data_IF_248349733482
#
_entry.id   IF_248349733482
#
_cell.length_a   1.000
_cell.length_b   1.000
_cell.length_c   1.000
_cell.angle_alpha   90.00
_cell.angle_beta   90.00
_cell.angle_gamma   90.00
#
_symmetry.space_group_name_H-M   'P 1'
#
loop_
_entity.id
_entity.type
_entity.pdbx_description
1 polymer ?
#
# COMPACT_ATOMS: atom_id res chain seq x y z
N UNK A 1 -6.06 -41.38 2.14
CA UNK A 1 -6.10 -39.93 2.43
C UNK A 1 -5.91 -39.47 1.51
N UNK A 2 -7.17 -38.95 0.59
CA UNK A 2 -6.46 -37.97 -0.89
C UNK A 2 -6.25 -36.80 -0.11
N UNK A 3 -5.19 -36.25 -0.23
CA UNK A 3 -4.69 -34.99 -0.31
C UNK A 3 -5.15 -34.32 -1.45
N UNK A 4 -6.20 -33.52 -1.17
CA UNK A 4 -6.79 -32.67 -1.77
C UNK A 4 -6.00 -31.34 -1.95
N UNK A 5 -5.19 -31.10 -3.47
CA UNK A 5 -4.25 -30.11 -3.46
C UNK A 5 -6.16 -29.26 -4.03
N UNK A 6 -6.65 -28.81 -3.16
CA UNK A 6 -6.80 -27.30 -3.41
C UNK A 6 -5.94 -26.34 -3.82
N UNK A 7 -6.11 -25.83 -5.54
CA UNK A 7 -5.19 -25.37 -6.13
C UNK A 7 -4.96 -23.70 -4.81
N UNK A 8 -3.91 -23.52 -4.37
CA UNK A 8 -4.11 -22.45 -3.22
C UNK A 8 -4.19 -21.21 -4.07
N UNK A 9 -5.34 -20.51 -3.74
CA UNK A 9 -5.22 -18.94 -4.09
C UNK A 9 -4.64 -17.96 -3.40
N UNK A 10 -3.52 -17.37 -4.15
CA UNK A 10 -2.66 -16.98 -3.85
C UNK A 10 -1.95 -15.31 -4.60
N UNK A 11 -2.16 -14.52 -3.65
CA UNK A 11 -2.21 -13.31 -4.08
C UNK A 11 -0.74 -12.37 -3.27
N UNK A 12 0.25 -11.69 -3.67
CA UNK A 12 1.28 -10.63 -3.12
C UNK A 12 1.07 -9.56 -3.56
N UNK A 13 0.93 -8.76 -2.19
CA UNK A 13 0.96 -7.05 -1.78
C UNK A 13 2.45 -6.80 -1.93
N UNK A 14 3.27 -5.86 -2.51
CA UNK A 14 4.48 -4.96 -2.81
C UNK A 14 4.49 -3.77 -1.49
N UNK A 15 3.77 -4.01 -0.27
CA UNK A 15 3.84 -2.40 0.45
C UNK A 15 4.34 -2.30 0.46
N UNK A 16 4.76 -0.57 0.11
CA UNK A 16 5.33 0.83 -0.15
C UNK A 16 5.23 2.12 1.28
N UNK A 17 6.59 1.97 1.99
CA UNK A 17 5.89 2.64 3.38
C UNK A 17 6.88 3.36 2.93
N UNK A 18 7.12 5.13 3.52
CA UNK A 18 7.65 5.98 3.91
C UNK A 18 8.66 5.90 4.96
N UNK A 19 9.66 5.03 4.89
CA UNK A 19 10.24 5.10 6.21
C UNK A 19 11.17 3.80 5.50
N UNK A 20 12.75 4.06 5.77
CA UNK A 20 13.59 3.16 5.75
C UNK A 20 14.94 3.21 6.90
N UNK A 21 15.28 4.59 7.27
CA UNK A 21 16.16 4.73 8.40
C UNK A 21 15.70 3.69 10.01
N UNK A 22 14.51 4.06 10.20
CA UNK A 22 14.54 3.51 11.20
C UNK A 22 13.75 2.31 11.15
N UNK A 23 15.06 1.18 11.10
CA UNK A 23 14.69 -0.53 10.60
C UNK A 23 13.81 -0.84 11.50
N UNK A 24 13.64 -0.74 13.08
CA UNK A 24 13.13 -1.29 14.25
C UNK A 24 11.33 -0.94 13.85
N UNK A 25 11.21 0.37 12.90
CA UNK A 25 10.22 0.79 12.49
C UNK A 25 9.39 -0.29 11.12
N UNK A 26 10.28 -0.42 10.23
CA UNK A 26 9.78 -1.10 9.04
C UNK A 26 9.80 -2.81 9.27
N UNK A 27 10.56 -2.86 10.34
CA UNK A 27 10.07 -4.31 10.75
C UNK A 27 8.82 -4.75 11.68
N UNK A 28 8.55 -4.02 12.56
CA UNK A 28 7.18 -3.89 13.01
C UNK A 28 6.21 -3.48 12.41
N UNK A 29 6.33 -2.85 11.13
CA UNK A 29 5.71 -3.18 10.04
C UNK A 29 5.07 -4.16 9.46
N UNK A 30 6.31 -4.97 9.05
CA UNK A 30 6.29 -6.37 8.54
C UNK A 30 5.77 -7.40 9.45
N UNK A 31 5.76 -7.12 11.03
CA UNK A 31 5.32 -8.35 12.21
C UNK A 31 4.12 -8.04 11.90
N UNK A 32 3.51 -6.87 11.93
CA UNK A 32 1.93 -6.60 11.96
C UNK A 32 1.32 -7.81 11.01
N UNK A 33 1.81 -7.40 9.70
CA UNK A 33 0.79 -8.37 9.14
C UNK A 33 0.74 -9.65 9.37
N UNK A 34 1.80 -10.40 10.11
CA UNK A 34 1.53 -11.59 10.17
C UNK A 34 1.16 -12.16 11.39
N UNK A 35 0.40 -10.73 12.16
CA UNK A 35 -0.25 -10.87 13.58
C UNK A 35 -2.27 -10.83 13.24
N UNK A 36 -2.78 -11.57 13.87
CA UNK A 36 -4.27 -11.25 14.27
C UNK A 36 -4.56 -10.36 15.37
N UNK A 37 -5.75 -10.42 15.31
CA UNK A 37 -6.41 -9.12 16.54
C UNK A 37 -5.88 -9.86 17.85
N UNK A 38 -5.76 -10.78 18.06
CA UNK A 38 -5.52 -11.53 19.52
C UNK A 38 -3.81 -12.12 19.54
N UNK A 39 -3.20 -11.43 18.62
CA UNK A 39 -1.41 -11.68 18.52
C UNK A 39 -0.95 -12.97 18.02
N UNK A 40 -2.02 -13.50 18.44
CA UNK A 40 -1.15 -14.90 17.08
C UNK A 40 -0.64 -14.45 15.67
N UNK A 41 -0.23 -15.92 14.99
CA UNK A 41 0.49 -16.06 13.80
C UNK A 41 -0.72 -16.22 12.68
N UNK A 42 -0.81 -15.23 11.78
CA UNK A 42 -1.75 -15.82 10.98
C UNK A 42 -1.01 -16.87 9.75
N UNK A 43 -1.40 -18.07 9.83
CA UNK A 43 -0.39 -19.34 8.98
C UNK A 43 -0.89 -19.52 7.89
N UNK A 44 -1.51 -18.73 7.40
CA UNK A 44 -1.36 -18.41 5.72
C UNK A 44 -0.83 -16.99 5.13
N UNK A 45 -0.15 -16.16 6.15
CA UNK A 45 0.87 -15.02 5.42
C UNK A 45 1.88 -15.45 5.96
N UNK A 46 3.00 -14.54 4.43
CA UNK A 46 4.23 -14.43 5.14
C UNK A 46 4.76 -13.37 4.38
N UNK A 47 5.63 -12.74 5.00
CA UNK A 47 6.90 -12.03 4.46
C UNK A 47 7.96 -12.33 3.60
N UNK A 48 7.68 -11.75 2.45
CA UNK A 48 8.48 -12.86 1.75
C UNK A 48 10.10 -11.72 1.03
N UNK A 49 9.88 -10.28 1.29
CA UNK A 49 11.11 -9.95 1.61
C UNK A 49 10.72 -8.60 2.06
N UNK A 50 11.43 -7.48 2.52
CA UNK A 50 11.89 -6.27 3.11
C UNK A 50 12.95 -5.56 2.62
N UNK A 51 12.89 -4.62 1.19
CA UNK A 51 13.67 -3.78 0.52
C UNK A 51 13.85 -2.36 1.07
N UNK A 52 14.87 -2.32 1.48
CA UNK A 52 14.91 -1.23 2.25
C UNK A 52 15.77 0.07 1.57
N UNK A 53 15.32 1.40 0.91
CA UNK A 53 16.48 2.57 0.27
C UNK A 53 16.52 3.05 1.29
N UNK A 54 18.18 3.93 1.59
CA UNK A 54 17.98 4.83 2.40
C UNK A 54 17.97 6.04 2.02
N UNK A 55 18.67 6.15 1.09
CA UNK A 55 18.44 7.64 0.02
C UNK A 55 16.69 7.80 0.00
N UNK A 56 16.15 7.10 -0.74
CA UNK A 56 14.81 6.90 -1.02
C UNK A 56 14.03 7.18 0.25
N UNK A 57 14.37 7.02 1.48
CA UNK A 57 13.50 6.96 2.73
C UNK A 57 12.53 6.33 2.60
N UNK A 58 12.97 5.17 2.01
CA UNK A 58 11.32 4.31 1.72
C UNK A 58 11.36 2.54 1.47
N UNK A 59 10.55 2.11 1.84
CA UNK A 59 11.06 0.49 2.06
C UNK A 59 9.46 -0.09 1.45
N UNK A 60 9.97 -1.24 0.78
CA UNK A 60 8.96 -2.17 -0.16
C UNK A 60 8.78 -3.62 0.84
N UNK A 61 7.74 -3.75 1.68
CA UNK A 61 7.65 -5.25 2.10
C UNK A 61 7.06 -6.01 1.52
N UNK A 62 7.21 -6.90 0.92
CA UNK A 62 6.25 -8.13 0.12
C UNK A 62 5.95 -9.39 0.85
N UNK A 63 4.26 -9.09 1.03
CA UNK A 63 3.35 -9.71 1.60
C UNK A 63 2.61 -10.79 0.57
N UNK A 64 3.07 -12.25 1.06
CA UNK A 64 2.53 -13.21 0.51
C UNK A 64 1.36 -13.56 1.17
N UNK A 65 -0.18 -14.05 0.64
CA UNK A 65 -1.09 -14.89 1.46
C UNK A 65 -2.11 -15.44 0.42
N UNK A 66 -3.02 -16.11 1.04
CA UNK A 66 -4.25 -16.57 0.66
C UNK A 66 -5.36 -15.31 0.15
N UNK A 67 -6.04 -15.47 -0.82
CA UNK A 67 -7.13 -14.27 -1.15
C UNK A 67 -7.65 -13.63 0.00
N UNK A 68 -8.39 -14.54 0.90
CA UNK A 68 -8.77 -14.23 2.37
C UNK A 68 -8.03 -13.71 3.27
N UNK A 69 -6.71 -14.14 3.48
CA UNK A 69 -5.82 -13.23 4.64
C UNK A 69 -5.12 -11.93 4.05
N UNK A 70 -4.95 -11.79 2.72
CA UNK A 70 -4.15 -10.78 2.35
C UNK A 70 -4.69 -9.52 2.66
N UNK A 71 -5.73 -9.12 2.73
CA UNK A 71 -6.32 -7.81 3.30
C UNK A 71 -6.34 -7.42 5.12
N UNK A 72 -6.57 -8.30 5.53
CA UNK A 72 -6.35 -8.56 7.02
C UNK A 72 -4.97 -8.27 7.15
N UNK A 73 -3.71 -9.31 6.68
CA UNK A 73 -2.36 -9.06 6.73
C UNK A 73 -2.15 -7.27 6.42
N UNK A 74 -2.66 -6.89 5.40
CA UNK A 74 -2.02 -6.01 4.63
C UNK A 74 -2.37 -4.43 5.45
N UNK A 75 -3.95 -4.61 5.97
CA UNK A 75 -4.61 -3.81 6.72
C UNK A 75 -3.78 -3.58 8.26
N UNK A 76 -3.33 -5.30 8.62
CA UNK A 76 -2.69 -4.41 9.75
C UNK A 76 -0.68 -3.98 9.55
N UNK A 77 -0.31 -4.11 8.97
CA UNK A 77 0.74 -3.51 8.58
C UNK A 77 0.60 -2.04 8.14
N UNK A 78 -0.41 -1.82 7.12
CA UNK A 78 -0.87 -0.43 7.42
C UNK A 78 -1.26 0.58 8.25
N UNK A 79 -2.16 -0.20 9.16
CA UNK A 79 -2.47 0.61 10.56
C UNK A 79 -1.53 0.91 11.28
N UNK A 80 -0.23 0.29 11.84
CA UNK A 80 1.12 0.42 11.88
C UNK A 80 1.97 1.45 11.27
N UNK A 81 1.88 1.74 9.89
CA UNK A 81 2.87 2.44 9.29
C UNK A 81 1.75 3.93 9.69
N UNK A 82 0.69 3.84 9.55
CA UNK A 82 -0.04 5.02 9.67
C UNK A 82 0.53 5.55 11.09
N UNK A 83 0.83 4.57 12.26
CA UNK A 83 0.66 4.88 13.53
C UNK A 83 2.28 5.35 13.78
N UNK A 84 3.64 4.27 12.93
CA UNK A 84 4.55 4.57 13.42
C UNK A 84 5.36 5.61 12.69
N UNK A 85 4.81 6.09 11.73
CA UNK A 85 5.78 7.31 10.55
C UNK A 85 5.03 8.40 10.59
N UNK A 86 5.95 9.45 11.21
CA UNK A 86 5.30 10.93 11.44
C UNK A 86 5.64 11.35 10.04
N UNK A 87 4.73 11.70 8.89
CA UNK A 87 5.13 12.38 7.80
C UNK A 87 5.48 13.85 8.08
N UNK A 88 5.51 14.77 9.05
CA UNK A 88 6.25 15.96 9.31
C UNK A 88 7.82 15.74 9.40
N UNK A 89 7.80 14.74 9.64
CA UNK A 89 9.33 14.33 10.47
C UNK A 89 10.08 13.27 8.95
N UNK A 90 9.37 13.29 7.80
CA UNK A 90 9.44 12.08 6.59
C UNK A 90 10.50 12.67 5.86
N UNK A 91 11.86 13.01 5.74
CA UNK A 91 12.68 13.26 4.34
C UNK A 91 13.21 12.20 3.78
N UNK A 92 13.15 12.36 2.62
CA UNK A 92 13.51 11.12 1.72
C UNK A 92 13.98 12.19 0.25
N UNK A 93 14.61 11.52 -0.42
CA UNK A 93 14.54 12.32 -2.08
C UNK A 93 13.47 11.99 -3.12
N UNK A 94 12.69 10.21 -2.82
CA UNK A 94 11.64 9.95 -3.43
C UNK A 94 10.68 10.80 -3.45
N UNK A 95 9.50 11.27 -3.84
CA UNK A 95 8.64 11.87 -3.75
C UNK A 95 7.63 10.65 -2.94
N UNK A 96 7.09 11.06 -2.07
CA UNK A 96 6.20 10.24 -0.77
C UNK A 96 4.86 11.00 -0.98
N UNK A 97 3.76 10.72 -1.03
CA UNK A 97 2.40 10.86 -0.08
C UNK A 97 2.43 10.72 0.66
N UNK A 98 2.21 9.74 1.68
CA UNK A 98 1.73 9.54 3.18
C UNK A 98 2.63 8.29 3.47
N UNK A 99 2.64 7.98 4.40
CA UNK A 99 3.04 6.45 5.73
C UNK A 99 3.02 5.22 4.58
N UNK A 100 1.90 5.26 3.93
CA UNK A 100 1.77 4.07 2.73
C UNK A 100 1.70 4.58 1.88
N UNK A 101 2.35 4.57 1.14
CA UNK A 101 2.71 5.22 -0.13
C UNK A 101 2.14 4.54 -1.30
N UNK A 102 2.03 2.80 -1.69
CA UNK A 102 1.41 2.31 -2.17
C UNK A 102 1.09 0.85 -1.98
N UNK A 103 0.11 0.48 -2.21
CA UNK A 103 -0.61 -0.90 -2.20
C UNK A 103 -1.08 -1.78 -3.06
N UNK A 104 0.26 -1.98 -3.75
CA UNK A 104 0.04 -2.64 -4.96
C UNK A 104 -0.27 -4.40 -5.00
N UNK A 105 -1.57 -4.88 -5.51
CA UNK A 105 -1.70 -6.58 -5.11
C UNK A 105 -1.10 -7.03 -6.80
N UNK A 106 -0.68 -8.00 -6.61
CA UNK A 106 -0.03 -8.62 -7.54
C UNK A 106 -1.20 -10.36 -7.74
N UNK A 107 -1.71 -11.20 -8.68
CA UNK A 107 -2.04 -12.50 -8.64
C UNK A 107 -0.52 -13.41 -8.90
N UNK A 108 -0.50 -14.37 -7.82
CA UNK A 108 0.36 -15.74 -7.66
C UNK A 108 0.13 -16.96 -8.28
N UNK A 109 -1.06 -17.23 -7.73
CA UNK A 109 -1.56 -18.60 -8.36
C UNK A 109 -3.27 -18.63 -7.99
N UNK A 110 -3.46 -18.68 -9.02
CA UNK A 110 -5.32 -19.44 -8.78
C UNK A 110 -6.23 -18.31 -8.79
N UNK A 111 -5.42 -16.63 -9.10
CA UNK A 111 -6.14 -15.73 -8.65
C UNK A 111 -6.06 -14.87 -10.17
N UNK A 112 -6.91 -14.16 -10.22
CA UNK A 112 -7.26 -12.98 -11.33
C UNK A 112 -7.05 -11.90 -11.11
N UNK A 113 -6.99 -10.77 -12.14
CA UNK A 113 -6.04 -9.13 -11.81
C UNK A 113 -7.65 -8.82 -11.50
N UNK A 114 -8.71 -8.93 -11.89
CA UNK A 114 -9.83 -8.28 -11.54
C UNK A 114 -10.01 -8.50 -10.04
N UNK A 115 -9.73 -9.97 -9.91
CA UNK A 115 -10.31 -10.21 -8.40
C UNK A 115 -8.95 -9.29 -7.43
N UNK A 116 -7.77 -9.56 -7.90
CA UNK A 116 -7.03 -7.97 -6.93
C UNK A 116 -7.59 -7.10 -7.11
N UNK A 117 -8.33 -6.63 -8.04
CA UNK A 117 -8.69 -5.26 -8.04
C UNK A 117 -9.89 -5.39 -7.22
N UNK A 118 -10.47 -6.04 -7.25
CA UNK A 118 -12.01 -5.90 -6.00
C UNK A 118 -11.30 -6.36 -4.45
N UNK A 119 -9.99 -6.96 -4.51
CA UNK A 119 -9.32 -7.35 -2.88
C UNK A 119 -8.95 -6.08 -2.70
N UNK A 120 -8.29 -5.19 -3.53
CA UNK A 120 -7.46 -3.46 -3.23
C UNK A 120 -8.93 -2.60 -2.56
N UNK A 121 -9.92 -2.73 -3.62
CA UNK A 121 -10.87 -2.31 -3.46
C UNK A 121 -11.51 -2.87 -1.52
N UNK A 122 -12.31 -3.42 -1.39
CA UNK A 122 -12.38 -3.90 0.05
C UNK A 122 -11.64 -3.42 0.92
N UNK A 123 -10.16 -3.76 0.61
CA UNK A 123 -8.99 -3.41 1.22
C UNK A 123 -9.23 -1.91 1.68
N UNK A 124 -9.22 -1.02 0.15
CA UNK A 124 -9.47 0.39 0.78
C UNK A 124 -11.02 0.67 1.56
N UNK A 125 -11.65 0.28 1.29
CA UNK A 125 -13.21 0.29 2.14
C UNK A 125 -12.43 -0.01 3.66
N UNK A 126 -12.09 -0.99 3.88
CA UNK A 126 -12.02 -0.88 5.53
C UNK A 126 -10.54 -0.33 6.28
N UNK A 127 -9.56 0.35 5.15
CA UNK A 127 -8.56 0.86 5.32
C UNK A 127 -9.06 2.79 5.97
N UNK A 128 -9.90 2.77 5.28
CA UNK A 128 -10.55 4.10 5.53
C UNK A 128 -11.48 4.36 6.66
N UNK A 129 -11.86 3.15 6.96
CA UNK A 129 -12.59 3.23 8.13
C UNK A 129 -11.59 3.16 9.74
N UNK A 130 -10.49 2.07 9.44
CA UNK A 130 -9.46 1.58 10.47
C UNK A 130 -8.43 2.82 10.73
N UNK A 131 -8.10 3.98 9.71
CA UNK A 131 -7.50 4.86 9.72
C UNK A 131 -7.97 6.13 9.46
N UNK A 132 -8.94 6.75 10.17
CA UNK A 132 -9.78 7.91 10.41
C UNK A 132 -8.71 9.26 9.64
N UNK A 133 -9.49 9.85 8.80
CA UNK A 133 -8.59 11.26 8.09
C UNK A 133 -7.71 10.50 6.64
N UNK A 134 -7.86 9.29 6.76
CA UNK A 134 -6.82 8.63 5.65
C UNK A 134 -8.09 9.03 4.35
N UNK A 135 -7.39 9.15 2.86
CA UNK A 135 -7.26 9.35 2.09
C UNK A 135 -6.80 8.32 0.96
N UNK A 136 -7.89 7.52 0.34
CA UNK A 136 -7.47 6.07 -0.58
C UNK A 136 -7.34 6.57 -2.27
N UNK A 137 -6.56 6.67 -3.03
CA UNK A 137 -6.88 7.27 -5.00
C UNK A 137 -6.66 5.31 -5.01
N UNK A 138 -7.33 4.80 -6.10
CA UNK A 138 -7.74 3.85 -6.55
C UNK A 138 -7.01 3.90 -8.30
N UNK A 139 -6.15 2.21 -8.66
CA UNK A 139 -5.59 2.89 -9.67
C UNK A 139 -5.80 1.56 -10.31
N UNK A 140 -5.39 0.71 -11.94
CA UNK A 140 -4.85 0.06 -12.16
C UNK A 140 -6.80 -0.96 -12.38
N UNK A 141 -6.90 -1.93 -11.97
CA UNK A 141 -7.90 -2.81 -11.37
C UNK A 141 -9.15 -2.76 -11.07
N UNK A 142 -8.89 -1.63 -9.91
CA UNK A 142 -8.82 -1.03 -8.10
C UNK A 142 -9.80 -0.04 -8.83
N UNK A 143 -9.58 0.71 -9.77
CA UNK A 143 -10.23 2.13 -10.90
C UNK A 143 -11.33 1.71 -11.38
N UNK A 144 -12.45 2.17 -11.03
CA UNK A 144 -13.89 1.46 -12.07
C UNK A 144 -14.63 2.76 -11.94
N UNK A 145 -15.06 2.62 -13.54
CA UNK A 145 -14.89 2.23 -14.69
C UNK A 145 -13.70 2.49 -15.29
N UNK A 146 -12.92 3.48 -15.03
CA UNK A 146 -11.79 4.32 -16.21
C UNK A 146 -10.39 3.32 -15.92
N UNK A 147 -10.23 2.08 -14.94
CA UNK A 147 -8.86 1.19 -15.10
C UNK A 147 -7.84 2.17 -15.35
N UNK A 148 -6.98 3.53 -14.90
CA UNK A 148 -6.06 4.21 -14.74
C UNK A 148 -5.28 3.52 -14.36
N UNK A 149 -3.98 3.59 -15.04
CA UNK A 149 -2.68 3.15 -15.11
C UNK A 149 -1.95 3.88 -13.91
N UNK A 150 -1.13 3.32 -12.56
CA UNK A 150 -0.69 4.14 -11.54
C UNK A 150 0.12 5.69 -12.56
N UNK A 151 0.66 5.41 -13.50
CA UNK A 151 1.63 6.30 -13.80
C UNK A 151 0.54 7.76 -14.52
N UNK A 152 -1.34 7.39 -14.90
CA UNK A 152 -1.97 8.40 -15.00
C UNK A 152 -2.40 8.76 -13.90
N UNK A 153 -2.50 8.23 -12.37
CA UNK A 153 -2.92 8.55 -11.93
C UNK A 153 -1.89 9.61 -10.77
N UNK A 154 -0.82 8.90 -10.77
CA UNK A 154 0.56 10.46 -10.53
C UNK A 154 0.25 11.11 -11.19
N UNK A 155 0.33 11.43 -12.20
CA UNK A 155 0.50 12.51 -13.08
C UNK A 155 -1.30 13.16 -12.72
N UNK A 156 -2.53 13.18 -12.33
CA UNK A 156 -3.82 13.55 -12.11
C UNK A 156 -3.31 14.37 -10.42
N UNK A 157 -2.82 13.66 -9.77
CA UNK A 157 -2.91 13.59 -7.95
C UNK A 157 -1.44 14.62 -8.11
N UNK A 158 -0.63 15.40 -8.96
CA UNK A 158 0.50 15.88 -9.20
C UNK A 158 1.64 15.63 -8.50
N UNK A 159 2.20 14.33 -8.31
CA UNK A 159 2.89 13.26 -7.08
C UNK A 159 4.21 14.14 -7.86
N UNK A 160 4.65 14.32 -9.25
CA UNK A 160 5.64 15.35 -8.90
C UNK A 160 5.70 16.96 -9.09
N UNK A 161 4.40 17.19 -8.82
CA UNK A 161 4.56 18.60 -8.53
C UNK A 161 4.18 19.03 -7.06
N UNK A 162 4.75 20.47 -7.03
CA UNK A 162 4.42 20.84 -5.85
C UNK A 162 2.85 21.62 -5.85
N UNK A 163 1.45 20.77 -5.67
CA UNK A 163 0.69 20.85 -6.02
C UNK A 163 0.01 21.42 -4.14
N UNK A 164 -1.11 22.10 -4.58
CA UNK A 164 -2.04 21.92 -2.64
C UNK A 164 -2.54 20.57 -2.70
N UNK A 165 -2.44 19.82 -1.83
CA UNK A 165 -3.36 18.83 -1.96
C UNK A 165 -4.47 18.81 -1.29
N UNK A 166 -4.88 20.21 -0.66
CA UNK A 166 -6.65 19.94 -0.23
C UNK A 166 -7.39 20.63 -1.07
N UNK A 167 -7.30 20.66 -2.36
CA UNK A 167 -7.74 20.26 -3.84
C UNK A 167 -8.13 18.76 -4.20
N UNK A 168 -7.88 17.92 -4.39
CA UNK A 168 -7.16 16.49 -4.51
C UNK A 168 -9.08 15.99 -4.06
N UNK A 169 -9.30 15.30 -4.79
CA UNK A 169 -10.65 14.58 -4.69
C UNK A 169 -10.42 12.95 -4.23
N UNK A 170 -10.33 12.04 -3.52
CA UNK A 170 -9.88 11.05 -3.30
C UNK A 170 -11.02 9.77 -3.27
N UNK A 171 -11.06 8.96 -3.99
CA UNK A 171 -11.57 7.83 -4.33
C UNK A 171 -12.90 7.68 -3.00
N UNK A 172 -11.70 7.38 -1.98
CA UNK A 172 -12.30 7.30 -0.59
C UNK A 172 -11.79 7.79 0.46
N UNK A 173 -12.37 8.06 1.46
CA UNK A 173 -11.87 8.73 2.58
C UNK A 173 -11.81 9.93 2.74
N UNK A 174 -11.62 10.84 3.23
CA UNK A 174 -11.66 12.48 3.41
C UNK A 174 -10.45 13.00 2.60
N UNK A 175 -10.96 14.03 2.21
CA UNK A 175 -9.85 15.28 1.13
C UNK A 175 -8.73 15.81 2.06
N UNK A 176 -7.49 15.10 1.84
CA UNK A 176 -6.44 15.37 2.05
C UNK A 176 -5.97 16.82 2.48
N UNK A 177 -5.69 17.72 4.08
CA UNK A 177 -5.95 18.59 4.48
C UNK A 177 -4.90 19.09 4.35
N UNK A 178 -3.54 18.42 4.39
CA UNK A 178 -1.91 19.18 4.27
C UNK A 178 -1.12 17.85 3.41
N UNK A 179 -0.14 18.49 2.97
CA UNK A 179 1.35 18.31 2.58
C UNK A 179 1.94 17.22 3.77
N UNK A 180 2.27 15.99 3.14
CA UNK A 180 3.75 15.01 3.79
C UNK A 180 4.38 14.61 2.41
N UNK A 181 5.97 15.54 2.70
CA UNK A 181 6.95 14.71 1.84
C UNK A 181 7.32 16.35 0.67
N UNK A 182 8.26 16.35 0.49
CA UNK A 182 9.67 17.19 -0.84
C UNK A 182 10.05 16.91 -1.41
N UNK A 183 10.26 17.28 -3.13
CA UNK A 183 10.30 16.65 -4.40
C UNK A 183 12.03 16.90 -4.70
N UNK A 184 12.29 16.23 -5.68
CA UNK A 184 13.33 16.18 -6.54
C UNK A 184 13.25 15.58 -7.83
N UNK A 185 13.05 15.23 -8.83
CA UNK A 185 13.08 14.12 -9.94
C UNK A 185 14.63 13.74 -10.67
N UNK A 186 13.98 12.20 -10.65
CA UNK A 186 15.23 11.89 -12.31
C UNK A 186 14.37 10.31 -12.63
N UNK A 187 14.37 9.73 -13.80
CA UNK A 187 13.73 8.80 -14.60
C UNK A 187 14.41 7.40 -14.66
N UNK A 188 13.51 6.47 -14.50
CA UNK A 188 13.54 5.19 -15.22
C UNK A 188 11.85 4.37 -14.59
N UNK A 189 11.77 4.05 -16.15
CA UNK A 189 10.49 3.33 -16.06
C UNK A 189 10.88 1.46 -16.28
N UNK A 190 9.83 0.60 -15.81
CA UNK A 190 9.40 -0.29 -16.34
C UNK A 190 7.82 -0.35 -16.06
N UNK A 191 7.24 -1.33 -16.84
CA UNK A 191 5.82 -1.83 -16.79
C UNK A 191 5.62 -2.68 -16.14
N UNK A 192 5.50 -2.55 -14.78
CA UNK A 192 4.42 -3.87 -13.67
C UNK A 192 3.31 -3.29 -14.27
N UNK A 193 1.96 -3.92 -14.15
CA UNK A 193 0.78 -3.74 -13.88
C UNK A 193 0.58 -3.65 -12.53
N UNK A 194 0.53 -2.27 -11.76
CA UNK A 194 0.41 -2.46 -10.53
C UNK A 194 -1.38 -2.11 -10.18
N UNK A 195 -2.38 -2.90 -9.34
CA UNK A 195 -3.53 -2.71 -8.86
C UNK A 195 -3.34 -2.54 -7.45
N UNK A 196 -3.74 -1.37 -6.99
CA UNK A 196 -3.35 -0.44 -5.87
C UNK A 196 -4.03 0.48 -5.23
N UNK A 197 -4.11 1.01 -4.08
CA UNK A 197 -4.50 2.22 -3.86
C UNK A 197 -3.49 3.08 -3.46
N UNK A 198 -3.19 4.43 -3.41
CA UNK A 198 -2.42 5.76 -3.43
C UNK A 198 -3.47 6.02 -1.80
N UNK A 199 -2.33 6.35 -0.87
CA UNK A 199 -2.84 6.64 0.77
C UNK A 199 -2.44 7.58 1.29
N UNK A 200 -2.92 8.68 1.69
CA UNK A 200 -2.69 9.64 2.40
C UNK A 200 -3.47 10.00 3.78
N UNK A 201 -2.59 10.48 4.84
CA UNK A 201 -3.25 10.31 5.77
C UNK A 201 -3.56 12.26 6.58
N UNK A 202 -4.23 12.72 6.63
CA UNK A 202 -4.52 13.63 6.82
C UNK A 202 -4.53 14.39 8.59
N UNK A 203 -2.96 14.55 8.86
CA UNK A 203 -3.35 15.12 10.49
C UNK A 203 -4.32 16.21 10.66
#
# INVERSE_FOLDING_TARGET
MSSSRVGRRLAACLLNVSEARRKDVVENIAKAALLGENGEKRPEVSVLNIFSDQDYNRSVITIAASVDELNHAVLGACVEAFRAIDMGAQEGVHPCLGAVDLIPIYPLAGVGVEECGALARSLAETLVLSVPGSSVFLFGEADLPQKRPLVQRRKQLGWFARRDLGALEPDLGVAPARRCGLTVPHPLGVPLMEVGGILLRSE
#
